data_IF_360373140316
#
_entry.id   IF_360373140316
#
_cell.length_a   1.000
_cell.length_b   1.000
_cell.length_c   1.000
_cell.angle_alpha   90.00
_cell.angle_beta   90.00
_cell.angle_gamma   90.00
#
_symmetry.space_group_name_H-M   'P 1'
#
loop_
_entity.id
_entity.type
_entity.pdbx_description
1 polymer ?
#
# COMPACT_ATOMS: atom_id res chain seq x y z
N UNK A 1 16.26 16.56 35.57
CA UNK A 1 15.65 16.59 34.06
C UNK A 1 16.97 16.00 33.69
N UNK A 2 16.52 14.49 32.97
CA UNK A 2 17.22 14.26 31.81
C UNK A 2 17.11 14.85 30.74
N UNK A 3 18.17 15.10 30.10
CA UNK A 3 18.36 15.68 28.96
C UNK A 3 18.31 14.81 27.82
N UNK A 4 17.07 15.05 27.33
CA UNK A 4 16.73 13.91 26.17
C UNK A 4 17.59 14.93 24.76
N UNK A 5 18.12 13.92 24.41
CA UNK A 5 19.29 15.09 23.04
C UNK A 5 18.19 14.74 21.83
N UNK A 6 17.19 16.21 21.67
CA UNK A 6 16.46 16.18 20.35
C UNK A 6 17.54 16.16 18.91
N UNK A 7 17.12 15.77 18.23
CA UNK A 7 17.71 15.77 16.77
C UNK A 7 17.60 17.01 16.32
N UNK A 8 18.36 17.36 15.31
CA UNK A 8 18.44 18.93 14.73
C UNK A 8 17.30 18.94 13.95
N UNK A 9 16.85 17.99 13.52
CA UNK A 9 15.99 18.12 12.70
C UNK A 9 14.15 17.82 12.85
N UNK A 10 14.37 17.11 14.11
CA UNK A 10 13.32 17.14 15.07
C UNK A 10 12.72 18.67 16.13
N UNK A 11 13.89 19.43 16.05
CA UNK A 11 13.57 20.79 17.31
C UNK A 11 12.85 21.78 16.32
N UNK A 12 12.01 21.55 15.36
CA UNK A 12 10.93 22.86 14.76
C UNK A 12 9.78 22.21 15.49
N UNK A 13 8.76 22.38 14.53
CA UNK A 13 7.32 22.15 15.25
C UNK A 13 6.89 21.04 15.88
N UNK A 14 7.41 19.53 15.22
CA UNK A 14 7.33 18.46 15.50
C UNK A 14 7.61 18.31 17.42
N UNK A 15 8.84 18.85 17.60
CA UNK A 15 9.14 18.00 18.81
C UNK A 15 8.18 18.92 19.46
N UNK A 16 7.97 20.69 19.65
CA UNK A 16 7.23 21.52 20.36
C UNK A 16 5.51 21.05 20.22
N UNK A 17 5.44 20.94 19.11
CA UNK A 17 3.61 20.33 19.06
C UNK A 17 3.37 19.27 19.61
N UNK A 18 4.13 18.08 19.62
CA UNK A 18 4.25 16.80 20.78
C UNK A 18 4.24 16.82 21.97
N UNK A 19 4.74 17.75 22.70
CA UNK A 19 4.96 18.08 24.04
C UNK A 19 3.57 19.43 24.48
N UNK A 20 2.87 19.36 23.78
CA UNK A 20 1.58 19.88 24.25
C UNK A 20 0.62 19.05 24.51
N UNK A 21 0.53 18.24 23.59
CA UNK A 21 -0.52 17.07 24.16
C UNK A 21 -0.16 16.20 24.96
N UNK A 22 -1.14 15.69 25.70
CA UNK A 22 -0.70 14.36 26.42
C UNK A 22 -0.72 13.13 25.87
N UNK A 23 0.03 12.06 26.26
CA UNK A 23 0.44 10.85 25.18
C UNK A 23 -0.99 10.46 24.68
N UNK A 24 -1.73 10.12 25.42
CA UNK A 24 -3.10 9.63 24.90
C UNK A 24 -3.82 10.21 23.76
N UNK A 25 -3.65 11.56 23.61
CA UNK A 25 -3.89 12.09 22.53
C UNK A 25 -3.63 12.68 21.26
N UNK A 26 -2.32 11.84 21.72
CA UNK A 26 -1.44 12.59 20.52
C UNK A 26 -1.84 11.71 19.26
N UNK A 27 -2.00 11.55 17.82
CA UNK A 27 -2.21 10.83 17.19
C UNK A 27 -1.13 9.89 16.79
N UNK A 28 -1.27 9.32 16.18
CA UNK A 28 -0.86 7.84 15.71
C UNK A 28 0.89 7.94 15.19
N UNK A 29 1.22 9.22 14.49
CA UNK A 29 2.27 9.85 13.86
C UNK A 29 2.87 11.09 14.64
N UNK A 30 2.30 11.04 15.61
CA UNK A 30 3.08 11.96 16.91
C UNK A 30 3.17 10.87 18.27
N UNK A 31 3.45 9.79 18.35
CA UNK A 31 3.19 9.10 19.16
C UNK A 31 4.66 8.64 19.02
N UNK A 32 5.62 9.04 19.93
CA UNK A 32 7.04 8.56 20.17
C UNK A 32 7.25 7.22 21.14
N UNK A 33 6.54 6.78 21.45
CA UNK A 33 6.37 5.41 22.11
C UNK A 33 6.18 4.00 21.16
N UNK A 34 5.71 4.56 20.15
CA UNK A 34 5.50 3.92 18.56
C UNK A 34 6.34 2.74 18.36
N UNK A 35 5.71 1.41 18.38
CA UNK A 35 7.22 0.73 17.58
C UNK A 35 7.22 1.29 16.12
N UNK A 36 8.41 0.81 15.68
CA UNK A 36 9.41 1.72 14.71
C UNK A 36 10.11 0.45 13.81
N UNK A 37 9.12 -0.02 12.50
CA UNK A 37 9.99 -1.06 11.94
C UNK A 37 10.69 -0.74 11.24
N UNK A 38 10.50 0.39 10.70
CA UNK A 38 11.64 0.86 9.41
C UNK A 38 12.54 2.11 10.19
N UNK A 39 13.92 1.51 10.08
CA UNK A 39 14.80 2.50 10.62
C UNK A 39 15.06 3.79 10.19
N UNK A 40 15.74 4.89 10.50
CA UNK A 40 16.48 5.51 10.14
C UNK A 40 17.30 5.52 9.37
N UNK A 41 17.42 6.13 8.01
CA UNK A 41 18.96 5.79 7.18
C UNK A 41 18.30 5.27 5.82
N UNK A 42 16.90 4.64 6.06
CA UNK A 42 16.15 4.31 4.51
C UNK A 42 16.53 5.53 3.44
N UNK A 43 16.13 4.94 2.47
CA UNK A 43 16.64 5.83 1.10
C UNK A 43 15.02 6.27 0.54
N UNK A 44 14.13 5.84 1.12
CA UNK A 44 12.87 7.01 0.44
C UNK A 44 12.84 7.89 -0.02
N UNK A 45 11.88 8.29 -0.95
CA UNK A 45 11.73 9.65 -1.55
C UNK A 45 10.76 10.31 -0.56
N UNK A 46 11.12 11.26 -0.97
CA UNK A 46 10.20 12.85 0.22
C UNK A 46 8.82 12.72 -0.09
N UNK A 47 8.06 12.29 0.70
CA UNK A 47 6.42 11.94 1.05
C UNK A 47 6.18 11.25 0.00
N UNK A 48 7.05 9.65 0.28
CA UNK A 48 6.53 8.70 -0.39
C UNK A 48 5.76 7.87 0.32
N UNK A 49 4.50 7.47 -0.24
CA UNK A 49 3.30 6.75 0.29
C UNK A 49 3.47 5.21 0.50
N UNK A 50 4.46 4.85 -0.37
CA UNK A 50 4.87 3.33 -0.23
C UNK A 50 5.65 3.00 1.17
N UNK A 51 6.49 3.92 1.92
CA UNK A 51 7.67 3.63 3.01
C UNK A 51 6.61 4.07 3.91
N UNK A 52 5.39 5.19 3.70
CA UNK A 52 4.72 5.43 5.01
C UNK A 52 3.48 4.34 4.72
N UNK A 53 2.86 3.37 4.39
CA UNK A 53 2.01 2.70 4.28
C UNK A 53 3.09 1.12 4.58
N UNK A 54 4.00 0.94 3.94
CA UNK A 54 5.07 -0.43 4.45
C UNK A 54 5.10 -0.07 6.15
N UNK A 55 5.84 1.14 6.35
CA UNK A 55 5.78 1.29 7.75
C UNK A 55 4.89 1.18 8.74
N UNK A 56 3.38 1.57 8.54
CA UNK A 56 2.28 1.00 9.35
C UNK A 56 1.69 -0.09 9.16
N UNK A 57 2.26 -0.95 7.97
CA UNK A 57 1.38 -2.30 8.21
C UNK A 57 2.60 -2.99 8.41
N UNK A 58 3.90 -2.91 8.45
CA UNK A 58 4.83 -3.89 9.38
C UNK A 58 4.89 -3.49 10.96
N UNK A 59 4.93 -2.36 11.25
CA UNK A 59 4.63 -1.77 12.70
C UNK A 59 3.31 -2.38 13.22
N UNK A 60 2.11 -2.93 12.76
CA UNK A 60 1.20 -3.46 13.24
C UNK A 60 1.32 -4.96 12.88
N UNK A 61 1.72 -5.52 11.95
CA UNK A 61 1.71 -6.54 12.07
C UNK A 61 3.05 -7.50 13.72
N UNK A 62 3.90 -6.39 13.67
CA UNK A 62 5.04 -6.64 14.59
C UNK A 62 4.30 -6.39 16.24
N UNK A 63 3.54 -5.65 16.44
CA UNK A 63 2.69 -5.81 17.46
C UNK A 63 1.95 -7.01 17.70
N UNK A 64 0.85 -7.31 16.63
CA UNK A 64 0.01 -8.27 16.63
C UNK A 64 0.41 -9.73 17.37
N UNK A 65 2.04 -9.93 16.76
CA UNK A 65 2.46 -11.22 16.57
C UNK A 65 3.91 -11.24 17.63
N UNK A 66 3.61 -9.93 18.74
CA UNK A 66 4.83 -10.08 19.60
C UNK A 66 6.23 -10.04 18.84
N UNK A 67 6.61 -9.48 17.92
CA UNK A 67 7.71 -9.09 16.44
C UNK A 67 8.12 -10.83 16.42
N UNK A 68 7.14 -11.77 16.51
CA UNK A 68 7.66 -13.17 15.85
C UNK A 68 7.00 -13.14 14.25
N UNK A 69 7.80 -12.66 13.31
CA UNK A 69 6.97 -11.97 11.92
C UNK A 69 8.63 -12.16 10.81
N UNK A 70 7.88 -12.96 10.01
CA UNK A 70 9.50 -12.73 8.44
C UNK A 70 8.85 -12.07 7.96
N UNK A 71 9.77 -11.42 6.55
CA UNK A 71 9.24 -10.77 5.50
C UNK A 71 10.19 -11.13 4.42
N UNK A 72 8.95 -11.39 3.47
CA UNK A 72 9.77 -11.86 2.03
C UNK A 72 9.20 -10.84 0.89
N UNK A 73 10.37 -10.49 0.23
CA UNK A 73 9.77 -9.39 -0.31
C UNK A 73 10.34 -9.01 -1.99
N UNK A 74 9.77 -8.55 -2.70
CA UNK A 74 9.72 -8.17 -4.34
C UNK A 74 10.96 -7.14 -4.66
N UNK A 75 11.56 -6.89 -5.70
CA UNK A 75 12.10 -6.33 -6.08
C UNK A 75 11.22 -5.24 -6.15
N UNK A 76 11.48 -3.44 -6.03
CA UNK A 76 11.06 -2.53 -6.47
C UNK A 76 11.56 -1.78 -5.42
N UNK A 77 10.30 0.02 -5.24
CA UNK A 77 10.59 0.75 -5.02
C UNK A 77 11.04 0.61 -3.14
N UNK A 78 10.23 -0.38 -2.25
CA UNK A 78 10.00 -1.12 -1.13
C UNK A 78 11.62 -1.71 -0.91
N UNK A 79 11.66 -2.89 -1.72
CA UNK A 79 13.57 -3.29 -1.34
C UNK A 79 14.70 -2.28 -1.37
N UNK A 80 14.34 -1.14 -2.83
CA UNK A 80 15.39 -0.24 -3.06
C UNK A 80 15.38 0.91 -2.27
N UNK A 81 14.34 1.29 -1.44
CA UNK A 81 14.67 2.44 -0.28
C UNK A 81 14.77 2.09 1.22
N UNK A 82 14.48 0.58 1.18
CA UNK A 82 14.80 -0.21 2.58
C UNK A 82 16.01 -1.01 2.56
N UNK A 83 16.68 -0.69 2.26
CA UNK A 83 18.04 -1.89 1.60
C UNK A 83 19.17 -1.11 1.33
N UNK A 84 19.84 -0.21 2.31
CA UNK A 84 21.03 0.37 1.91
C UNK A 84 22.23 -0.81 2.56
N UNK A 85 22.55 -1.34 1.58
CA UNK A 85 23.80 -2.07 1.28
C UNK A 85 25.03 -1.69 2.87
N UNK A 86 25.00 -2.81 3.41
CA UNK A 86 25.13 -4.45 3.16
C UNK A 86 24.23 -4.74 4.41
N UNK A 87 23.26 -3.79 5.31
CA UNK A 87 22.50 -3.93 5.84
C UNK A 87 20.99 -3.60 5.38
N UNK A 88 19.51 -3.85 6.11
CA UNK A 88 18.47 -3.56 5.55
C UNK A 88 18.20 -2.46 6.52
N UNK A 89 16.98 -1.67 6.39
CA UNK A 89 16.43 -0.78 7.34
C UNK A 89 15.39 -1.14 8.32
N UNK A 90 14.73 -2.39 7.86
CA UNK A 90 13.73 -3.72 8.89
C UNK A 90 14.23 -3.75 10.04
N UNK A 91 13.69 -3.16 10.72
CA UNK A 91 13.54 -4.46 11.93
C UNK A 91 13.06 -5.73 12.75
N UNK A 92 12.93 -6.60 11.19
CA UNK A 92 12.53 -7.34 11.38
C UNK A 92 13.47 -8.50 10.34
N UNK A 93 13.12 -9.99 10.44
CA UNK A 93 13.98 -11.28 9.83
C UNK A 93 13.52 -11.12 8.52
N UNK A 94 13.99 -10.26 7.41
CA UNK A 94 13.54 -9.39 6.24
C UNK A 94 14.40 -10.65 5.14
N UNK A 95 13.77 -10.73 3.67
CA UNK A 95 14.83 -12.19 2.98
C UNK A 95 13.84 -10.94 1.49
N UNK A 96 15.02 -10.03 0.42
CA UNK A 96 14.87 -10.02 -0.80
C UNK A 96 15.10 -11.37 -1.73
N UNK A 97 13.99 -11.11 -2.42
CA UNK A 97 14.39 -12.74 -3.58
C UNK A 97 14.07 -11.55 -5.07
N UNK A 98 14.17 -12.15 -6.02
CA UNK A 98 13.78 -11.76 -7.60
C UNK A 98 12.70 -11.16 -7.54
N UNK A 99 11.88 -10.28 -8.33
CA UNK A 99 11.31 -9.54 -8.77
C UNK A 99 9.23 -10.11 -8.67
N UNK A 100 9.64 -11.24 -9.32
CA UNK A 100 8.39 -11.77 -9.22
C UNK A 100 7.91 -13.05 -7.95
N UNK A 101 9.07 -12.81 -6.90
CA UNK A 101 9.46 -14.29 -6.37
C UNK A 101 8.46 -14.11 -4.51
N UNK A 102 8.40 -13.11 -4.48
CA UNK A 102 8.01 -12.71 -3.01
C UNK A 102 7.04 -13.59 -2.22
N UNK A 103 5.61 -14.24 -3.11
CA UNK A 103 4.53 -15.30 -2.47
C UNK A 103 5.08 -16.41 -2.70
N UNK A 104 6.36 -16.87 -3.71
CA UNK A 104 6.93 -18.31 -3.49
C UNK A 104 8.02 -18.41 -2.52
N UNK A 105 8.52 -16.90 -2.06
CA UNK A 105 9.84 -17.21 -1.10
C UNK A 105 8.65 -17.86 0.39
N UNK A 106 8.06 -16.65 0.63
CA UNK A 106 7.16 -16.29 1.76
C UNK A 106 6.51 -17.89 1.75
N UNK A 107 5.76 -18.37 0.74
CA UNK A 107 5.30 -19.90 0.97
C UNK A 107 6.33 -21.04 1.36
N UNK A 108 7.44 -20.99 0.77
CA UNK A 108 8.89 -21.72 1.40
C UNK A 108 8.90 -21.45 2.39
N UNK A 109 9.19 -20.10 2.82
CA UNK A 109 9.36 -19.69 4.69
C UNK A 109 8.35 -20.24 5.67
N UNK A 110 6.99 -20.50 5.23
CA UNK A 110 5.55 -21.07 6.05
C UNK A 110 5.74 -22.37 5.75
N UNK A 111 6.11 -23.25 4.70
CA UNK A 111 6.42 -24.83 4.88
C UNK A 111 7.36 -24.94 5.61
N UNK A 112 8.41 -24.33 5.67
CA UNK A 112 10.05 -24.91 6.56
C UNK A 112 9.45 -24.15 8.07
N UNK A 113 9.05 -23.15 8.31
CA UNK A 113 8.17 -23.11 9.70
C UNK A 113 6.97 -24.14 10.34
N UNK A 114 6.01 -24.60 9.78
CA UNK A 114 5.66 -25.66 9.60
C UNK A 114 5.89 -26.77 9.96
N UNK A 115 7.09 -27.19 8.98
CA UNK A 115 7.60 -28.96 9.19
C UNK A 115 8.61 -28.65 10.45
N UNK A 116 9.04 -27.49 11.24
CA UNK A 116 9.67 -27.34 11.81
C UNK A 116 8.85 -26.97 14.01
N UNK A 117 7.24 -27.09 12.94
CA UNK A 117 6.98 -26.97 14.32
C UNK A 117 7.12 -25.38 14.77
N UNK A 118 7.01 -24.11 14.15
CA UNK A 118 7.07 -22.60 14.59
C UNK A 118 5.57 -22.20 13.85
N UNK A 119 4.35 -22.91 14.59
CA UNK A 119 3.28 -21.59 14.42
C UNK A 119 3.16 -20.67 14.55
N UNK A 120 4.41 -20.44 15.81
CA UNK A 120 4.32 -18.78 16.86
C UNK A 120 4.74 -17.86 15.54
N UNK A 121 5.81 -18.24 14.80
CA UNK A 121 5.87 -17.43 14.06
C UNK A 121 4.98 -16.82 12.43
N UNK A 122 4.82 -15.58 12.28
CA UNK A 122 3.51 -15.33 10.58
C UNK A 122 5.08 -14.95 9.81
N UNK A 123 3.94 -14.85 8.55
CA UNK A 123 4.97 -14.72 7.78
C UNK A 123 4.11 -13.88 6.48
N UNK A 124 4.83 -12.76 6.11
CA UNK A 124 3.99 -11.22 5.35
C UNK A 124 5.20 -11.69 4.03
N UNK A 125 4.24 -11.64 2.69
CA UNK A 125 5.09 -11.15 2.02
C UNK A 125 4.53 -9.76 1.14
N UNK A 126 5.91 -8.98 0.60
CA UNK A 126 5.68 -7.97 -0.27
C UNK A 126 5.90 -7.23 -1.14
N UNK A 127 4.79 -6.47 -1.85
CA UNK A 127 5.65 -6.15 -3.42
C UNK A 127 4.62 -4.94 -3.85
N UNK A 128 5.54 -4.00 -5.00
CA UNK A 128 4.86 -3.33 -5.50
C UNK A 128 3.33 -4.18 -6.48
N UNK A 129 2.32 -2.69 -6.95
CA UNK A 129 1.62 -3.29 -8.19
C UNK A 129 2.52 -4.14 -9.21
N UNK A 130 3.55 -3.33 -9.79
CA UNK A 130 3.74 -4.58 -10.86
C UNK A 130 4.96 -5.50 -10.25
N UNK A 131 5.42 -5.89 -9.12
CA UNK A 131 5.85 -7.58 -9.21
C UNK A 131 4.59 -7.87 -8.41
N UNK A 132 3.53 -7.55 -8.25
CA UNK A 132 2.60 -8.17 -8.05
C UNK A 132 1.46 -9.02 -8.96
N UNK A 133 1.37 -7.72 -9.28
CA UNK A 133 -0.51 -7.76 -10.81
C UNK A 133 0.48 -8.40 -12.18
N UNK A 134 1.66 -8.17 -12.32
CA UNK A 134 2.62 -8.42 -13.24
C UNK A 134 3.31 -9.99 -13.48
N UNK A 135 4.65 -9.52 -13.15
CA UNK A 135 5.57 -10.63 -13.10
C UNK A 135 5.63 -11.83 -12.37
N UNK A 136 4.70 -11.54 -10.95
CA UNK A 136 4.85 -12.55 -9.98
C UNK A 136 3.29 -13.12 -9.37
N UNK A 137 2.26 -12.46 -10.58
CA UNK A 137 0.97 -12.63 -10.73
C UNK A 137 0.65 -14.50 -10.16
N UNK A 138 1.74 -14.89 -11.49
CA UNK A 138 1.72 -16.22 -11.26
C UNK A 138 1.57 -17.41 -9.63
N UNK A 139 3.08 -16.34 -9.27
CA UNK A 139 3.60 -16.64 -7.81
C UNK A 139 2.26 -16.75 -6.81
N UNK A 140 1.97 -15.61 -6.82
CA UNK A 140 0.92 -14.90 -5.80
C UNK A 140 -0.72 -15.88 -5.88
N UNK A 141 -1.29 -16.30 -7.53
CA UNK A 141 -2.23 -17.19 -7.76
C UNK A 141 -1.98 -18.47 -6.60
N UNK A 142 -0.70 -18.93 -7.26
CA UNK A 142 -0.91 -20.56 -6.44
C UNK A 142 -0.56 -20.64 -5.26
N UNK A 143 -0.33 -19.59 -4.34
CA UNK A 143 -0.34 -18.98 -2.80
C UNK A 143 -1.81 -19.29 -2.45
N UNK A 144 -2.50 -18.33 -2.97
CA UNK A 144 -4.01 -18.38 -2.82
C UNK A 144 -4.69 -19.73 -2.93
N UNK A 145 -4.07 -20.53 -4.24
CA UNK A 145 -4.67 -21.63 -4.56
C UNK A 145 -4.59 -22.76 -3.78
N UNK A 146 -3.51 -22.80 -2.62
CA UNK A 146 -2.68 -23.72 -2.00
C UNK A 146 -3.30 -23.29 -0.43
N UNK A 147 -3.46 -22.22 -0.17
CA UNK A 147 -3.88 -21.07 0.82
C UNK A 147 -2.97 -21.33 1.78
N UNK A 148 -1.98 -20.73 1.44
CA UNK A 148 -0.66 -20.97 2.26
C UNK A 148 -1.15 -19.76 3.76
N UNK A 149 -0.20 -20.41 4.54
CA UNK A 149 -0.31 -19.61 5.96
C UNK A 149 0.65 -17.94 5.56
N UNK A 150 0.18 -17.43 4.67
CA UNK A 150 0.74 -16.10 4.18
C UNK A 150 -0.05 -14.59 4.42
N UNK A 151 0.38 -13.63 4.52
CA UNK A 151 -0.05 -12.56 4.19
C UNK A 151 0.66 -11.94 3.42
N UNK A 152 -0.26 -11.58 2.19
CA UNK A 152 0.36 -10.59 0.87
C UNK A 152 -0.32 -9.35 0.75
N UNK A 153 0.60 -7.96 1.12
CA UNK A 153 0.75 -6.84 0.83
C UNK A 153 1.16 -6.71 -0.11
N UNK A 154 0.25 -5.84 -1.09
CA UNK A 154 0.43 -5.05 -2.48
C UNK A 154 0.71 -3.36 -1.70
N UNK A 155 1.30 -3.12 -2.65
CA UNK A 155 1.56 -1.21 -2.06
C UNK A 155 1.57 -1.02 -3.30
N UNK A 156 0.39 -0.31 -3.63
CA UNK A 156 -0.40 -0.24 -5.56
C UNK A 156 0.41 1.55 -5.26
N UNK A 157 0.90 1.90 -6.35
CA UNK A 157 1.76 3.12 -6.73
C UNK A 157 1.68 3.06 -7.87
N UNK A 158 0.48 2.67 -8.86
CA UNK A 158 0.47 2.39 -10.37
C UNK A 158 0.95 2.56 -11.43
N UNK A 159 2.45 1.93 -10.57
CA UNK A 159 3.47 1.69 -12.33
C UNK A 159 4.45 0.61 -11.46
N UNK A 160 5.45 0.45 -12.54
CA UNK A 160 6.76 0.01 -12.07
C UNK A 160 7.35 1.62 -11.89
N UNK A 161 7.43 2.17 -10.84
CA UNK A 161 7.81 3.39 -10.19
C UNK A 161 9.22 3.28 -10.15
N UNK A 162 10.29 2.46 -9.58
CA UNK A 162 11.29 2.70 -9.19
C UNK A 162 12.29 2.48 -10.50
N UNK A 163 11.97 1.62 -11.53
CA UNK A 163 12.66 1.39 -12.67
C UNK A 163 12.31 2.79 -13.84
N UNK A 164 11.63 4.11 -13.49
CA UNK A 164 11.64 4.57 -14.23
C UNK A 164 10.24 4.95 -14.64
N UNK A 165 9.11 4.71 -14.31
CA UNK A 165 7.77 4.79 -14.08
C UNK A 165 7.05 4.35 -15.19
N UNK A 166 7.00 3.26 -15.80
CA UNK A 166 6.58 2.09 -16.74
C UNK A 166 5.37 1.70 -16.11
N UNK A 167 4.57 1.95 -17.21
CA UNK A 167 3.19 0.76 -16.94
C UNK A 167 3.39 -0.44 -16.33
N UNK A 168 2.44 -0.61 -15.14
CA UNK A 168 1.66 -1.71 -14.53
C UNK A 168 0.44 -1.93 -14.99
N UNK A 169 -0.31 -3.48 -14.64
CA UNK A 169 -1.44 -3.73 -14.88
C UNK A 169 -2.54 -2.65 -13.78
N UNK A 170 -1.68 -2.19 -12.87
CA UNK A 170 -2.60 -0.98 -11.80
C UNK A 170 -2.51 0.21 -12.82
N UNK A 171 -1.62 0.43 -13.87
CA UNK A 171 -1.74 1.90 -13.81
C UNK A 171 -3.40 2.01 -15.02
N UNK A 172 -4.21 3.35 -13.81
CA UNK A 172 -5.25 3.33 -14.40
C UNK A 172 -5.02 4.31 -15.68
N UNK A 173 -6.64 4.07 -16.40
CA UNK A 173 -6.98 4.71 -17.46
C UNK A 173 -6.47 6.45 -18.00
N UNK A 174 -6.02 6.44 -18.97
CA UNK A 174 -4.84 8.02 -19.27
C UNK A 174 -4.17 8.13 -18.43
N UNK A 175 -3.90 7.56 -17.22
CA UNK A 175 -2.32 8.34 -16.72
C UNK A 175 -1.45 7.95 -18.11
N UNK A 176 -0.62 8.89 -17.83
CA UNK A 176 1.00 8.87 -18.72
C UNK A 176 2.23 8.49 -18.20
N UNK A 177 2.69 7.90 -18.68
CA UNK A 177 3.86 6.33 -17.93
C UNK A 177 5.03 6.95 -18.74
N UNK A 178 6.54 6.35 -19.15
CA UNK A 178 7.17 6.45 -19.06
C UNK A 178 6.95 5.41 -20.80
N UNK A 179 6.66 4.35 -20.85
CA UNK A 179 5.97 3.57 -21.58
C UNK A 179 4.29 3.91 -22.14
N UNK A 180 3.63 4.46 -21.80
CA UNK A 180 2.44 5.06 -22.22
C UNK A 180 2.22 6.83 -22.30
N UNK A 181 2.83 7.56 -23.12
CA UNK A 181 3.37 8.54 -23.28
C UNK A 181 2.23 9.50 -23.38
N UNK A 182 1.12 9.23 -24.06
CA UNK A 182 -0.34 9.50 -24.36
C UNK A 182 -1.25 9.23 -23.69
N UNK A 183 -1.19 8.62 -23.04
CA UNK A 183 -1.93 8.39 -21.70
C UNK A 183 -2.32 6.54 -22.01
N UNK A 184 -2.85 6.06 -20.56
CA UNK A 184 -3.01 4.79 -20.77
C UNK A 184 -4.37 4.41 -21.50
N UNK A 185 -4.35 3.38 -22.93
CA UNK A 185 -5.40 2.79 -23.28
C UNK A 185 -5.38 1.14 -22.68
N UNK A 186 -4.74 0.84 -22.19
CA UNK A 186 -5.06 -0.89 -21.74
C UNK A 186 -6.41 -1.06 -20.92
N UNK A 187 -7.36 -0.20 -21.01
CA UNK A 187 -7.89 -0.12 -19.76
C UNK A 187 -7.94 -0.33 -18.47
N UNK A 188 -8.45 -0.97 -17.71
CA UNK A 188 -8.62 -1.06 -16.29
C UNK A 188 -7.35 -1.78 -15.15
N UNK A 189 -6.71 -2.81 -16.32
CA UNK A 189 -6.46 -4.00 -15.90
C UNK A 189 -6.05 -4.73 -14.76
N UNK A 190 -6.06 -5.32 -14.11
CA UNK A 190 -6.12 -6.36 -12.94
C UNK A 190 -6.57 -5.49 -11.99
N UNK A 191 -7.77 -6.29 -11.50
CA UNK A 191 -8.39 -5.99 -10.21
C UNK A 191 -7.86 -7.18 -9.34
N UNK A 192 -6.52 -7.04 -8.42
CA UNK A 192 -6.14 -7.94 -7.66
C UNK A 192 -7.25 -8.07 -6.34
N UNK A 193 -7.71 -7.26 -5.76
CA UNK A 193 -8.69 -7.54 -4.48
C UNK A 193 -9.63 -8.46 -5.51
N UNK A 194 -10.04 -8.21 -6.65
CA UNK A 194 -11.36 -8.99 -6.80
C UNK A 194 -11.13 -10.41 -7.08
N UNK A 195 -9.57 -10.57 -7.43
CA UNK A 195 -8.99 -12.16 -8.03
C UNK A 195 -8.75 -13.00 -6.86
N UNK A 196 -8.01 -11.75 -6.10
CA UNK A 196 -8.12 -12.39 -4.35
C UNK A 196 -9.28 -13.14 -3.67
N UNK A 197 -10.31 -12.45 -4.26
CA UNK A 197 -11.79 -12.77 -3.66
C UNK A 197 -12.08 -14.02 -4.34
N UNK A 198 -11.71 -14.24 -5.79
CA UNK A 198 -12.13 -15.40 -6.46
C UNK A 198 -11.87 -16.20 -5.90
N UNK A 199 -10.49 -16.28 -5.66
CA UNK A 199 -9.97 -17.49 -4.74
C UNK A 199 -10.61 -18.29 -3.39
N UNK A 200 -11.47 -17.50 -3.14
CA UNK A 200 -12.13 -18.00 -2.15
C UNK A 200 -10.99 -17.87 -0.28
N UNK A 201 -10.19 -17.12 -0.44
CA UNK A 201 -9.24 -17.01 0.21
C UNK A 201 -9.82 -16.49 1.65
N UNK A 202 -9.47 -16.67 3.08
CA UNK A 202 -10.26 -16.72 4.30
C UNK A 202 -10.15 -15.21 4.63
N UNK A 203 -8.93 -14.03 3.94
CA UNK A 203 -9.03 -12.58 3.83
C UNK A 203 -8.58 -11.82 3.23
N UNK A 204 -9.55 -10.79 2.46
CA UNK A 204 -9.21 -9.91 1.40
C UNK A 204 -9.32 -7.95 2.02
N UNK A 205 -8.46 -7.54 2.12
CA UNK A 205 -8.53 -6.28 2.29
C UNK A 205 -8.21 -4.96 1.18
N UNK A 206 -8.68 -3.96 1.17
CA UNK A 206 -8.17 -2.89 0.25
C UNK A 206 -8.00 -1.72 1.57
N UNK A 207 -7.16 -0.99 1.56
CA UNK A 207 -6.35 0.04 2.55
C UNK A 207 -5.74 1.34 1.54
N UNK A 208 -5.81 2.35 2.49
CA UNK A 208 -4.91 3.81 1.80
C UNK A 208 -4.32 4.43 2.80
N UNK A 209 -2.97 4.97 2.56
CA UNK A 209 -2.53 5.45 3.59
C UNK A 209 -3.23 7.22 4.07
N UNK A 210 -4.39 6.86 3.68
CA UNK A 210 -4.91 8.14 3.51
C UNK A 210 -6.26 7.92 5.43
N UNK A 211 -5.85 6.53 5.62
CA UNK A 211 -6.53 6.24 6.69
C UNK A 211 -6.23 4.82 7.75
N UNK A 212 -4.86 5.84 8.15
CA UNK A 212 -3.66 4.59 8.77
C UNK A 212 -4.25 3.68 9.57
N UNK A 213 -5.09 4.66 10.69
CA UNK A 213 -5.55 3.34 11.51
C UNK A 213 -6.76 2.08 11.13
N UNK A 214 -7.62 2.23 9.70
CA UNK A 214 -8.08 1.36 9.07
C UNK A 214 -6.87 0.51 8.65
N UNK A 215 -5.82 1.19 7.74
CA UNK A 215 -4.78 -0.07 7.83
C UNK A 215 -3.84 -0.71 8.42
N UNK A 216 -4.02 0.16 10.00
CA UNK A 216 -3.11 -0.83 11.25
C UNK A 216 -4.26 -1.99 11.25
N UNK A 217 -5.76 -1.57 11.84
CA UNK A 217 -6.57 -2.44 11.92
C UNK A 217 -6.68 -3.95 11.01
N UNK A 218 -6.94 -3.40 9.84
CA UNK A 218 -7.13 -5.11 8.65
C UNK A 218 -5.64 -5.48 9.15
N UNK A 219 -4.74 -5.06 9.41
CA UNK A 219 -2.84 -6.05 9.25
C UNK A 219 -3.41 -6.54 10.51
N UNK A 220 -3.73 -6.21 11.87
CA UNK A 220 -3.69 -6.61 12.83
C UNK A 220 -4.75 -8.01 12.77
N UNK A 221 -6.05 -7.41 12.07
CA UNK A 221 -6.95 -8.88 11.60
C UNK A 221 -6.38 -9.75 11.29
N UNK A 222 -5.72 -9.79 10.31
CA UNK A 222 -5.22 -10.50 8.99
C UNK A 222 -3.87 -11.17 9.85
N UNK A 223 -3.14 -10.78 11.03
CA UNK A 223 -2.35 -11.37 11.93
C UNK A 223 -3.05 -12.60 12.40
N UNK A 224 -4.18 -12.53 13.03
CA UNK A 224 -5.29 -13.42 13.80
C UNK A 224 -5.50 -14.39 12.82
N UNK A 225 -5.77 -14.44 11.89
CA UNK A 225 -6.75 -15.39 10.63
C UNK A 225 -5.31 -16.12 10.01
N UNK A 226 -5.67 -17.35 9.59
CA UNK A 226 -5.27 -18.34 9.37
C UNK A 226 -4.82 -18.81 7.40
N UNK A 227 -4.11 -19.27 6.92
CA UNK A 227 -4.68 -19.59 5.66
C UNK A 227 -3.68 -18.14 4.90
N UNK A 228 -4.73 -18.23 3.52
CA UNK A 228 -4.03 -17.15 2.77
C UNK A 228 -4.70 -15.93 3.07
N UNK A 229 -3.74 -14.53 3.23
CA UNK A 229 -4.49 -13.65 2.94
C UNK A 229 -4.33 -12.50 2.46
N UNK A 230 -4.91 -11.66 1.95
CA UNK A 230 -4.37 -10.62 0.84
C UNK A 230 -4.68 -9.05 1.48
N UNK A 231 -3.79 -7.90 1.46
CA UNK A 231 -3.76 -6.30 1.57
C UNK A 231 -3.71 -5.87 0.37
N UNK A 232 -4.50 -5.19 -0.41
CA UNK A 232 -4.11 -4.00 -1.05
C UNK A 232 -4.16 -2.28 -0.82
N UNK A 233 -2.80 -1.59 -0.41
CA UNK A 233 -2.79 -0.82 -0.15
C UNK A 233 -2.21 0.60 -0.96
N UNK A 234 -2.92 1.52 -1.45
CA UNK A 234 -3.03 2.38 -2.40
C UNK A 234 -2.19 3.36 -1.51
N UNK A 235 -0.95 3.64 -2.14
CA UNK A 235 -0.14 4.30 -1.88
C UNK A 235 0.72 5.49 -3.01
N UNK A 236 0.27 6.51 -3.00
CA UNK A 236 0.08 7.97 -4.07
C UNK A 236 1.96 8.18 -4.03
N UNK A 237 2.13 7.83 -5.33
CA UNK A 237 4.07 8.66 -5.60
C UNK A 237 3.99 10.23 -6.20
N UNK A 238 4.61 10.96 -5.14
CA UNK A 238 5.06 12.16 -5.67
C UNK A 238 5.76 12.58 -6.89
N UNK A 239 6.53 11.50 -7.03
CA UNK A 239 7.62 11.25 -8.47
C UNK A 239 7.09 11.18 -9.53
N UNK A 240 6.57 9.68 -9.61
CA UNK A 240 5.95 9.11 -10.83
C UNK A 240 4.59 10.08 -11.06
N UNK A 241 3.55 10.41 -9.95
CA UNK A 241 2.54 11.25 -10.30
C UNK A 241 2.77 12.33 -10.74
N UNK A 242 3.75 13.20 -9.89
CA UNK A 242 4.48 14.46 -10.50
C UNK A 242 3.22 15.56 -9.42
N UNK A 243 2.97 15.01 -8.21
CA UNK A 243 2.43 15.81 -6.80
C UNK A 243 3.05 15.91 -6.57
N UNK A 244 2.61 17.42 -5.53
CA UNK A 244 3.72 18.20 -4.33
C UNK A 244 3.94 16.87 -3.56
N UNK A 245 4.56 16.38 -2.82
CA UNK A 245 5.33 15.99 -1.47
C UNK A 245 4.69 16.16 -0.39
N UNK A 246 4.22 17.00 -0.16
CA UNK A 246 3.25 17.41 1.14
C UNK A 246 1.62 16.97 1.04
N UNK A 247 1.56 16.50 -0.51
CA UNK A 247 0.10 16.24 -0.95
C UNK A 247 -0.27 15.14 -1.03
N UNK A 248 0.86 14.23 -0.52
CA UNK A 248 0.89 12.49 -0.20
C UNK A 248 -0.46 11.94 0.03
N UNK A 249 -1.02 12.36 1.17
CA UNK A 249 -2.10 11.88 1.74
C UNK A 249 -3.29 12.38 1.47
N UNK A 250 -2.86 13.89 0.50
CA UNK A 250 -4.17 14.48 0.35
C UNK A 250 -4.91 13.69 -1.11
N UNK A 251 -3.74 13.53 -1.83
CA UNK A 251 -4.18 12.86 -3.07
C UNK A 251 -4.70 11.37 -2.99
N UNK A 252 -4.14 10.38 -1.80
CA UNK A 252 -4.32 9.24 -1.62
C UNK A 252 -6.11 9.51 -0.99
N UNK A 253 -6.10 10.20 -0.04
CA UNK A 253 -7.59 10.78 0.27
C UNK A 253 -8.65 11.27 -0.68
N UNK A 254 -8.28 11.75 -1.81
CA UNK A 254 -9.35 12.26 -3.17
C UNK A 254 -9.51 11.14 -3.84
N UNK A 255 -8.60 10.04 -4.22
CA UNK A 255 -8.83 8.54 -4.73
C UNK A 255 -9.94 7.87 -3.80
N UNK A 256 -10.21 7.91 -2.56
CA UNK A 256 -11.06 7.27 -1.81
C UNK A 256 -12.30 8.07 -2.03
N UNK A 257 -12.68 9.91 -1.98
CA UNK A 257 -13.39 10.61 -1.94
C UNK A 257 -13.94 10.52 -3.15
N UNK A 258 -13.73 10.03 -4.45
CA UNK A 258 -13.87 10.48 -5.22
C UNK A 258 -14.76 9.03 -5.76
N UNK A 259 -14.79 7.70 -4.91
CA UNK A 259 -14.94 6.80 -5.38
C UNK A 259 -13.95 5.58 -6.41
N UNK A 260 -13.02 5.97 -6.89
CA UNK A 260 -11.83 5.28 -7.99
C UNK A 260 -11.18 4.70 -7.13
N UNK A 261 -11.06 4.73 -5.49
CA UNK A 261 -10.19 3.56 -4.91
C UNK A 261 -11.33 3.06 -3.81
N UNK A 262 -11.99 2.17 -3.66
CA UNK A 262 -12.98 1.27 -2.73
C UNK A 262 -12.23 0.80 -1.58
N UNK A 263 -12.54 1.18 -0.42
CA UNK A 263 -11.92 0.63 1.05
C UNK A 263 -12.82 0.03 1.77
N UNK A 264 -12.26 -1.43 1.82
CA UNK A 264 -13.23 -2.54 2.11
C UNK A 264 -12.54 -3.91 2.92
N UNK A 265 -13.07 -5.09 3.43
CA UNK A 265 -13.32 -6.11 4.19
C UNK A 265 -13.75 -7.39 2.93
N UNK A 266 -13.24 -8.12 2.93
CA UNK A 266 -13.71 -9.35 2.49
C UNK A 266 -13.45 -10.38 3.18
N UNK A 267 -13.94 -11.50 3.34
CA UNK A 267 -13.81 -12.61 3.83
C UNK A 267 -14.17 -14.31 2.97
N UNK A 268 -13.26 -15.23 2.43
CA UNK A 268 -14.12 -16.03 1.68
C UNK A 268 -14.60 -15.79 0.54
N UNK A 269 -14.22 -14.37 0.06
CA UNK A 269 -14.84 -13.95 -1.33
C UNK A 269 -16.03 -13.16 -1.02
N UNK A 270 -16.65 -12.63 0.26
CA UNK A 270 -17.80 -11.89 0.43
C UNK A 270 -17.59 -10.67 1.01
N UNK A 271 -18.02 -9.51 0.32
CA UNK A 271 -17.64 -8.26 1.24
C UNK A 271 -18.41 -8.09 2.85
N UNK A 272 -17.86 -7.98 3.36
CA UNK A 272 -18.18 -7.99 5.20
C UNK A 272 -18.05 -6.21 5.93
N UNK A 273 -17.38 -5.52 5.04
CA UNK A 273 -16.91 -4.01 5.41
C UNK A 273 -16.49 -3.55 4.40
N UNK A 274 -17.07 -2.08 4.51
CA UNK A 274 -17.26 -0.92 3.61
C UNK A 274 -17.05 0.46 4.19
N UNK A 275 -15.43 1.36 4.05
CA UNK A 275 -15.88 2.33 4.21
C UNK A 275 -16.21 3.60 3.50
N UNK A 276 -17.32 4.07 4.48
CA UNK A 276 -18.08 5.06 3.32
C UNK A 276 -17.53 5.94 3.18
N UNK A 277 -17.60 6.53 2.12
CA UNK A 277 -17.42 8.01 1.51
C UNK A 277 -18.08 9.47 2.47
N UNK A 278 -17.16 10.03 3.45
CA UNK A 278 -17.81 11.44 4.36
C UNK A 278 -18.23 12.52 3.35
N UNK A 279 -17.01 12.55 1.71
CA UNK A 279 -17.46 13.82 1.32
C UNK A 279 -17.18 13.80 0.27
N UNK A 280 -17.96 13.14 -0.73
CA UNK A 280 -17.96 12.88 -2.44
C UNK A 280 -17.63 14.22 -2.89
N UNK A 281 -16.78 13.81 -3.79
CA UNK A 281 -15.72 14.94 -4.67
C UNK A 281 -16.10 14.26 -6.04
N UNK A 282 -15.70 15.01 -7.13
CA UNK A 282 -15.88 14.72 -8.51
C UNK A 282 -14.60 14.28 -8.95
N UNK A 283 -14.40 12.97 -9.52
CA UNK A 283 -12.70 12.87 -10.16
C UNK A 283 -11.85 13.63 -10.51
N UNK A 284 -12.49 14.86 -10.83
CA UNK A 284 -11.40 16.36 -10.97
C UNK A 284 -10.74 16.39 -10.47
N UNK A 285 -10.66 16.63 -8.72
CA UNK A 285 -10.22 16.86 -7.55
C UNK A 285 -9.04 16.16 -7.50
N UNK A 286 -9.46 14.68 -8.15
CA UNK A 286 -7.91 13.63 -8.10
C UNK A 286 -7.28 14.10 -8.72
N UNK A 287 -7.83 14.09 -10.19
CA UNK A 287 -6.66 14.25 -11.20
C UNK A 287 -6.24 15.62 -11.25
N UNK A 288 -6.47 16.58 -11.08
CA UNK A 288 -5.58 17.96 -10.98
C UNK A 288 -4.52 17.88 -10.50
N UNK A 289 -3.76 17.78 -9.71
CA UNK A 289 -2.98 17.71 -8.85
C UNK A 289 -2.02 16.82 -9.43
N UNK A 290 -2.33 15.76 -10.03
CA UNK A 290 -1.24 15.30 -10.69
C UNK A 290 -0.71 15.01 -12.12
N UNK A 291 0.68 15.88 -12.60
CA UNK A 291 0.76 15.60 -13.62
C UNK A 291 0.31 14.50 -14.90
N UNK A 292 0.50 13.43 -14.54
CA UNK A 292 0.47 11.87 -15.15
C UNK A 292 -0.92 12.76 -15.73
N UNK A 293 -1.66 13.13 -15.19
CA UNK A 293 -3.05 13.52 -15.91
C UNK A 293 -2.79 14.93 -16.73
N UNK A 294 -2.74 15.77 -16.52
CA UNK A 294 -2.14 17.24 -17.02
C UNK A 294 -2.74 17.49 -18.43
N UNK A 295 -2.51 16.62 -19.37
CA UNK A 295 -2.99 16.84 -20.60
C UNK A 295 -4.49 16.35 -21.31
N UNK A 296 -5.26 16.17 -19.50
CA UNK A 296 -6.63 15.63 -19.75
C UNK A 296 -7.22 17.00 -19.70
N UNK A 297 -6.42 17.96 -19.06
CA UNK A 297 -6.76 19.76 -19.11
C UNK A 297 -6.14 20.61 -19.51
N UNK A 298 -5.06 20.43 -20.75
CA UNK A 298 -4.78 21.31 -21.32
C UNK A 298 -3.66 20.78 -22.61
N UNK A 299 -3.25 21.20 -23.84
CA UNK A 299 -4.44 22.25 -23.88
C UNK A 299 -5.85 22.63 -24.39
N UNK A 300 -6.43 21.13 -24.16
CA UNK A 300 -7.71 21.46 -24.09
C UNK A 300 -8.56 20.17 -23.02
N UNK A 301 -9.48 20.44 -22.79
CA UNK A 301 -10.54 19.90 -21.95
C UNK A 301 -10.84 18.70 -22.22
N UNK A 302 -10.52 17.24 -21.59
CA UNK A 302 -11.19 15.87 -22.66
C UNK A 302 -12.06 15.47 -22.03
N UNK A 303 -13.34 15.82 -22.03
CA UNK A 303 -14.62 15.78 -20.89
C UNK A 303 -14.87 14.97 -21.60
N UNK A 304 -14.91 13.73 -22.24
CA UNK A 304 -15.54 12.35 -22.74
C UNK A 304 -14.67 11.40 -22.17
N UNK A 305 -12.86 11.90 -22.00
CA UNK A 305 -12.11 11.00 -20.93
C UNK A 305 -12.41 10.87 -19.43
N UNK A 306 -12.42 12.41 -19.11
CA UNK A 306 -12.70 12.61 -17.43
C UNK A 306 -14.27 12.05 -16.94
N UNK A 307 -15.56 11.77 -17.91
CA UNK A 307 -16.79 10.98 -17.81
C UNK A 307 -16.20 9.83 -17.59
N UNK A 308 -15.69 9.55 -18.70
CA UNK A 308 -15.53 7.66 -18.52
C UNK A 308 -14.65 7.32 -17.30
N UNK A 309 -13.85 8.39 -16.34
CA UNK A 309 -13.17 7.96 -15.43
C UNK A 309 -14.16 7.91 -14.06
N UNK A 310 -15.36 9.03 -14.49
CA UNK A 310 -16.16 9.47 -13.45
C UNK A 310 -17.34 8.39 -13.29
N UNK A 311 -17.35 8.15 -14.56
CA UNK A 311 -18.46 6.39 -14.85
C UNK A 311 -17.97 5.59 -14.28
N UNK A 312 -16.06 5.03 -14.06
CA UNK A 312 -16.01 4.62 -13.02
C UNK A 312 -15.90 4.24 -11.90
N UNK A 313 -15.96 5.73 -11.09
CA UNK A 313 -15.68 5.90 -9.90
C UNK A 313 -17.40 5.27 -9.38
N UNK A 314 -18.09 6.27 -9.83
CA UNK A 314 -19.57 6.36 -9.47
C UNK A 314 -20.04 4.11 -9.76
N UNK A 315 -20.15 3.88 -10.60
CA UNK A 315 -19.92 2.11 -10.61
C UNK A 315 -19.57 2.14 -9.45
N UNK A 316 -17.95 1.89 -8.87
CA UNK A 316 -17.58 1.80 -7.66
C UNK A 316 -18.48 2.01 -6.43
N UNK A 317 -18.98 2.98 -6.23
CA UNK A 317 -20.18 3.66 -5.62
C UNK A 317 -20.89 2.79 -5.42
N UNK A 318 -21.78 2.91 -6.61
CA UNK A 318 -23.08 1.73 -6.65
C UNK A 318 -22.79 0.26 -6.19
N UNK A 319 -21.41 -0.10 -6.58
CA UNK A 319 -21.15 -1.21 -6.27
C UNK A 319 -21.13 -1.84 -4.72
N UNK A 320 -20.01 -1.28 -4.30
CA UNK A 320 -20.22 -0.93 -2.75
C UNK A 320 -20.80 -0.36 -1.75
N UNK A 321 -21.49 0.48 -2.78
CA UNK A 321 -22.87 1.13 -1.32
C UNK A 321 -21.69 2.37 -0.62
N UNK A 322 -21.01 3.29 -0.89
CA UNK A 322 -20.07 3.80 -0.38
C UNK A 322 -20.52 5.29 -0.43
N UNK A 323 -21.74 5.69 -0.45
CA UNK A 323 -21.95 6.61 0.34
C UNK A 323 -23.61 6.20 0.52
#
# INVERSE_FOLDING_TARGET
MSYQPVKYYQTGTFTVGNRLLPAETRTVQANMRRTNSLNSGHRACQGCGEALGARYAIDAAMNATSNRLIAANATGCLEVFSTPYPETSWQIPWIHSLFGNAAAVATGIAAALKAKGRSDVRVIAQGGDGGTADIGFGCLSGMFERNDDVLYICYDNEAYMNTGVQRSSATPPAARTATTTAGNTFGQGKNLPAIAMAHGIPYVATATIAELHDLESKVKRAMEIRGARYIHVFVSCPLGWGHAAEDTVRVARLAKESGLFPVYEAEHGEVVGVSKIRRQVPVTEYLKPQRRFGHLFSPSLKTDVIARIQEGADRNIRKFGLV
#
